data_IF_237325763311
#
_entry.id   IF_237325763311
#
_cell.length_a   1.000
_cell.length_b   1.000
_cell.length_c   1.000
_cell.angle_alpha   90.00
_cell.angle_beta   90.00
_cell.angle_gamma   90.00
#
_symmetry.space_group_name_H-M   'P 1'
#
loop_
_entity.id
_entity.type
_entity.pdbx_description
1 polymer ?
#
# COMPACT_ATOMS: atom_id res chain seq x y z
N UNK A 1 -15.06 57.02 -16.31
CA UNK A 1 -13.63 56.60 -16.31
C UNK A 1 -14.19 56.03 -14.58
N UNK A 2 -14.32 54.72 -14.17
CA UNK A 2 -14.36 53.51 -13.06
C UNK A 2 -13.34 52.76 -13.08
N UNK A 3 -11.96 53.50 -12.18
CA UNK A 3 -11.27 52.71 -11.99
C UNK A 3 -11.09 51.49 -10.62
N UNK A 4 -11.48 50.16 -11.06
CA UNK A 4 -11.33 49.41 -10.38
C UNK A 4 -10.24 48.99 -9.66
N UNK A 5 -9.68 49.07 -8.34
CA UNK A 5 -8.45 48.94 -7.69
C UNK A 5 -8.87 47.54 -7.22
N UNK A 6 -7.84 46.84 -8.00
CA UNK A 6 -7.63 45.10 -7.80
C UNK A 6 -6.73 45.05 -6.63
N UNK A 7 -8.00 44.11 -5.64
CA UNK A 7 -7.10 43.74 -4.78
C UNK A 7 -5.30 42.73 -4.83
N UNK A 8 -4.56 43.18 -4.16
CA UNK A 8 -3.00 42.27 -5.02
C UNK A 8 -3.61 40.79 -4.39
N UNK A 9 -3.75 40.18 -5.10
CA UNK A 9 -3.32 38.57 -4.67
C UNK A 9 -1.94 38.84 -4.00
N UNK A 10 -2.20 38.25 -2.46
CA UNK A 10 -1.38 37.71 -1.48
C UNK A 10 -0.58 36.65 -2.15
N UNK A 11 0.77 36.66 -3.06
CA UNK A 11 1.38 35.55 -3.37
C UNK A 11 1.59 35.27 -1.73
N UNK A 12 1.28 34.27 -1.17
CA UNK A 12 1.23 33.42 0.09
C UNK A 12 2.35 32.69 -0.34
N UNK A 13 3.64 33.45 0.87
CA UNK A 13 5.41 33.01 0.34
C UNK A 13 5.08 31.11 0.68
N UNK A 14 5.82 30.55 0.19
CA UNK A 14 5.81 29.46 -0.01
C UNK A 14 6.54 29.00 0.85
N UNK A 15 6.69 29.44 2.32
CA UNK A 15 7.12 29.02 3.51
C UNK A 15 6.62 27.96 4.17
N UNK A 16 5.64 26.88 3.49
CA UNK A 16 5.30 26.19 4.36
C UNK A 16 6.81 24.93 4.82
N UNK A 17 7.36 25.47 6.07
CA UNK A 17 7.39 24.31 7.11
C UNK A 17 9.06 23.37 6.93
N UNK A 18 10.15 24.17 7.08
CA UNK A 18 11.72 23.81 6.86
C UNK A 18 12.43 23.74 7.90
N UNK A 19 11.67 23.49 9.03
CA UNK A 19 11.85 22.97 10.60
C UNK A 19 12.60 21.36 10.31
N UNK A 20 12.35 20.76 9.16
CA UNK A 20 12.60 19.34 8.97
C UNK A 20 14.70 19.45 9.14
N UNK A 21 14.68 20.21 8.22
CA UNK A 21 16.57 20.69 7.80
C UNK A 21 16.83 21.00 9.50
N UNK A 22 16.68 21.42 10.58
CA UNK A 22 17.49 21.75 11.45
C UNK A 22 16.52 20.66 12.23
N UNK A 23 16.34 19.82 12.17
CA UNK A 23 16.13 17.70 13.05
C UNK A 23 17.43 17.18 12.12
N UNK A 24 17.97 17.70 11.15
CA UNK A 24 19.11 16.52 10.09
C UNK A 24 20.58 16.99 10.89
N UNK A 25 20.83 15.64 11.33
CA UNK A 25 22.33 15.98 11.94
C UNK A 25 23.35 15.59 10.62
N UNK A 26 23.35 15.03 9.53
CA UNK A 26 23.91 15.10 7.99
C UNK A 26 23.97 16.02 7.19
N UNK A 27 24.91 17.00 7.58
CA UNK A 27 25.04 17.93 6.81
C UNK A 27 24.73 17.91 5.28
N UNK A 28 25.18 16.63 4.39
CA UNK A 28 24.91 16.35 2.72
C UNK A 28 23.73 16.32 2.69
N UNK A 29 22.83 15.78 3.92
CA UNK A 29 21.11 15.07 3.68
C UNK A 29 20.74 16.67 3.97
N UNK A 30 20.77 17.64 4.67
CA UNK A 30 20.59 18.71 4.85
C UNK A 30 20.48 19.87 3.45
N UNK A 31 21.93 19.98 2.96
CA UNK A 31 22.39 20.13 1.55
C UNK A 31 21.57 19.65 0.34
N UNK A 32 21.31 18.47 0.31
CA UNK A 32 20.47 18.21 -0.26
C UNK A 32 19.06 18.48 -0.58
N UNK A 33 18.66 18.18 0.26
CA UNK A 33 17.18 18.65 0.30
C UNK A 33 17.13 20.32 0.53
N UNK A 34 18.03 21.28 0.91
CA UNK A 34 18.02 22.73 0.87
C UNK A 34 17.79 23.18 -1.05
N UNK A 35 18.92 22.31 -1.52
CA UNK A 35 19.23 22.42 -3.35
C UNK A 35 17.57 22.11 -3.74
N UNK A 36 17.23 21.62 -3.21
CA UNK A 36 15.95 21.21 -4.07
C UNK A 36 14.54 21.14 -3.42
N UNK A 37 14.20 22.63 -2.30
CA UNK A 37 12.99 23.08 -1.54
C UNK A 37 12.33 23.22 -2.42
N UNK A 38 11.98 23.21 -3.68
CA UNK A 38 10.83 23.05 -4.75
C UNK A 38 10.37 21.72 -4.86
N UNK A 39 10.53 20.94 -4.73
CA UNK A 39 10.02 19.30 -5.13
C UNK A 39 10.02 18.74 -3.97
N UNK A 40 9.74 19.18 -3.00
CA UNK A 40 8.91 18.06 -1.23
C UNK A 40 8.56 19.30 -1.17
N UNK A 41 7.36 18.51 0.23
CA UNK A 41 6.44 19.54 1.17
C UNK A 41 6.97 18.87 2.21
N UNK A 42 6.95 19.83 3.24
CA UNK A 42 6.76 18.56 4.71
C UNK A 42 5.56 19.22 5.64
N UNK A 43 4.58 18.33 6.06
CA UNK A 43 3.67 18.55 6.91
C UNK A 43 4.06 18.31 8.09
N UNK A 44 3.75 19.67 9.38
CA UNK A 44 4.33 19.48 10.90
C UNK A 44 3.32 17.60 10.88
N UNK A 45 3.99 17.09 11.91
CA UNK A 45 2.77 16.57 12.62
C UNK A 45 2.15 16.80 13.20
N UNK A 46 0.61 16.64 13.56
CA UNK A 46 -0.28 16.81 14.65
C UNK A 46 0.09 17.20 16.16
N UNK A 47 1.43 16.16 16.23
CA UNK A 47 1.43 16.53 17.56
C UNK A 47 2.82 17.43 17.84
N UNK A 48 2.48 18.08 19.29
CA UNK A 48 3.45 19.11 19.36
C UNK A 48 4.73 18.39 20.09
N UNK A 49 4.47 17.27 20.70
CA UNK A 49 5.47 16.28 21.69
C UNK A 49 6.93 16.15 19.82
N UNK A 50 6.34 16.25 18.97
CA UNK A 50 7.51 16.12 18.37
C UNK A 50 8.17 17.09 17.49
N UNK A 51 7.86 18.53 17.89
CA UNK A 51 8.39 19.85 17.57
C UNK A 51 9.47 19.95 18.48
N UNK A 52 9.32 19.74 19.81
CA UNK A 52 9.85 19.34 21.22
C UNK A 52 11.59 18.45 21.12
N UNK A 53 10.84 17.30 20.48
CA UNK A 53 11.47 16.23 20.19
C UNK A 53 12.92 16.26 19.37
N UNK A 54 12.49 17.14 18.21
CA UNK A 54 13.45 16.94 17.00
C UNK A 54 13.89 15.97 16.59
N UNK A 55 13.71 15.02 16.79
CA UNK A 55 13.98 13.67 16.40
C UNK A 55 14.91 13.26 16.88
N UNK A 56 15.58 13.65 18.25
CA UNK A 56 16.89 13.22 18.99
C UNK A 56 16.73 12.78 20.33
N UNK A 57 15.86 13.35 20.69
CA UNK A 57 15.24 12.98 22.25
C UNK A 57 14.22 11.65 22.43
N UNK A 58 13.73 11.02 21.92
CA UNK A 58 12.92 10.02 21.81
C UNK A 58 11.68 10.55 22.70
N UNK A 59 11.08 11.88 22.62
CA UNK A 59 10.10 11.91 24.04
C UNK A 59 8.78 10.95 23.92
N UNK A 60 8.94 9.93 22.33
CA UNK A 60 7.55 9.12 22.06
C UNK A 60 7.82 7.97 22.48
N UNK A 61 9.12 7.46 23.39
CA UNK A 61 9.31 6.20 23.40
C UNK A 61 9.62 5.40 22.83
N UNK A 62 9.80 5.65 21.26
CA UNK A 62 10.28 4.92 20.26
C UNK A 62 11.72 4.43 20.50
N UNK A 63 11.93 3.12 20.03
CA UNK A 63 13.68 3.09 19.81
C UNK A 63 14.39 3.92 19.05
N UNK A 64 13.39 4.44 17.64
CA UNK A 64 13.54 4.98 16.08
C UNK A 64 12.83 6.16 15.98
N UNK A 65 13.08 7.05 15.85
CA UNK A 65 12.06 8.69 15.16
C UNK A 65 11.65 8.10 13.85
N UNK A 66 10.54 7.60 13.74
CA UNK A 66 9.32 7.65 12.63
C UNK A 66 9.20 8.44 11.60
N UNK A 67 9.54 9.70 11.80
CA UNK A 67 9.92 11.16 11.32
C UNK A 67 11.33 11.09 10.56
N UNK A 68 12.20 10.85 11.13
CA UNK A 68 13.58 10.71 10.75
C UNK A 68 14.10 9.71 9.94
N UNK A 69 13.40 8.75 9.99
CA UNK A 69 13.31 7.17 9.11
C UNK A 69 12.27 8.04 7.62
N UNK A 70 11.52 8.62 7.79
CA UNK A 70 10.52 9.16 6.11
C UNK A 70 11.63 10.32 5.84
N UNK A 71 11.96 11.29 6.41
CA UNK A 71 13.35 12.10 5.83
C UNK A 71 14.43 11.46 5.28
N UNK A 72 15.23 10.07 6.15
CA UNK A 72 16.47 9.85 5.70
C UNK A 72 15.96 9.27 4.36
N UNK A 73 15.05 8.35 4.39
CA UNK A 73 14.34 7.67 3.37
C UNK A 73 13.85 8.84 1.82
N UNK A 74 13.50 9.90 2.53
CA UNK A 74 13.31 10.43 1.71
C UNK A 74 14.12 11.32 0.84
N UNK A 75 15.24 11.52 1.66
CA UNK A 75 16.52 12.64 0.98
C UNK A 75 17.45 11.76 0.22
N UNK A 76 17.45 10.28 0.73
CA UNK A 76 18.31 9.05 -0.85
C UNK A 76 17.08 9.25 -1.31
N UNK A 77 15.83 9.56 -2.00
CA UNK A 77 15.32 10.27 -3.38
C UNK A 77 15.66 10.67 -3.62
N UNK A 78 16.09 11.96 -3.05
CA UNK A 78 15.94 13.40 -3.88
C UNK A 78 16.71 13.54 -5.21
N UNK A 79 18.00 12.83 -5.19
CA UNK A 79 18.91 12.83 -6.61
C UNK A 79 18.15 12.27 -7.39
N UNK A 80 17.21 11.26 -7.21
CA UNK A 80 16.36 10.63 -8.45
C UNK A 80 15.32 11.39 -8.76
N UNK A 81 14.61 12.85 -8.45
CA UNK A 81 13.92 13.23 -8.50
C UNK A 81 14.59 15.13 -9.21
N UNK A 82 15.80 14.79 -9.80
CA UNK A 82 16.16 16.21 -10.17
C UNK A 82 15.73 15.66 -11.82
N UNK A 83 15.56 14.51 -12.00
CA UNK A 83 15.45 14.08 -13.70
C UNK A 83 13.93 14.21 -14.20
N UNK A 84 13.53 14.18 -14.99
CA UNK A 84 11.93 13.95 -16.12
C UNK A 84 12.14 12.69 -16.59
N UNK A 85 13.22 12.35 -17.00
CA UNK A 85 13.32 10.86 -17.00
C UNK A 85 14.04 10.20 -16.01
N UNK A 86 12.70 8.84 -16.41
CA UNK A 86 13.17 7.64 -14.88
C UNK A 86 13.47 6.59 -15.84
N UNK A 87 14.61 6.30 -15.60
CA UNK A 87 14.98 4.77 -16.60
C UNK A 87 15.51 3.59 -15.39
N UNK A 88 14.88 2.55 -15.09
CA UNK A 88 14.96 1.40 -14.09
C UNK A 88 14.17 0.20 -14.65
N UNK A 89 14.75 -0.63 -13.94
CA UNK A 89 13.61 -2.17 -13.68
C UNK A 89 12.76 -1.73 -13.15
N UNK A 90 11.65 -1.93 -13.37
CA UNK A 90 10.25 -1.38 -12.79
C UNK A 90 9.98 -2.86 -12.14
N UNK A 91 9.87 -3.07 -10.67
CA UNK A 91 8.84 -4.22 -10.45
C UNK A 91 7.63 -4.23 -10.74
N UNK A 92 6.55 -5.36 -11.26
CA UNK A 92 5.59 -5.54 -11.74
C UNK A 92 4.54 -4.76 -10.70
N UNK A 93 5.04 -3.23 -10.80
CA UNK A 93 4.06 -2.65 -9.43
C UNK A 93 3.14 -1.38 -9.91
N UNK A 94 1.66 -1.29 -10.03
CA UNK A 94 0.49 -0.07 -10.23
C UNK A 94 -0.17 0.02 -9.13
N UNK A 95 0.16 1.84 -9.55
CA UNK A 95 -0.54 2.11 -8.37
C UNK A 95 -2.09 2.79 -9.13
N UNK A 96 -3.40 2.44 -8.15
CA UNK A 96 -4.47 3.07 -8.56
C UNK A 96 -5.00 4.01 -8.03
N UNK A 97 -5.03 5.35 -7.93
CA UNK A 97 -5.88 6.47 -6.85
C UNK A 97 -6.99 6.02 -6.41
N UNK A 98 -7.49 6.51 -5.50
CA UNK A 98 -8.97 6.65 -4.90
C UNK A 98 -9.67 7.72 -5.28
N UNK A 99 -8.72 9.31 -5.39
CA UNK A 99 -9.33 10.48 -5.09
C UNK A 99 -9.66 10.65 -6.36
N UNK A 100 -10.72 11.17 -6.15
CA UNK A 100 -11.45 12.12 -8.01
C UNK A 100 -12.27 10.76 -8.29
N UNK A 101 -12.77 9.62 -7.68
CA UNK A 101 -13.53 9.16 -8.39
C UNK A 101 -14.68 9.42 -8.92
N UNK A 102 -15.03 9.42 -10.05
CA UNK A 102 -14.89 8.08 -11.01
C UNK A 102 -13.27 8.40 -12.03
N UNK A 103 -13.06 9.72 -11.57
CA UNK A 103 -11.58 9.83 -12.40
C UNK A 103 -10.44 9.80 -11.89
N UNK A 104 -9.99 8.47 -11.72
CA UNK A 104 -8.50 8.44 -11.14
C UNK A 104 -7.31 8.58 -11.81
N UNK A 105 -6.35 8.71 -10.85
CA UNK A 105 -4.57 8.33 -11.12
C UNK A 105 -4.53 6.94 -11.03
N UNK A 106 -4.13 6.82 -12.91
CA UNK A 106 -3.46 5.20 -12.37
C UNK A 106 -2.14 5.19 -13.04
N UNK A 107 -1.46 4.53 -12.81
CA UNK A 107 0.11 4.60 -13.26
C UNK A 107 1.18 3.66 -12.93
N UNK A 108 2.64 3.69 -13.20
CA UNK A 108 3.66 2.56 -12.79
C UNK A 108 3.67 3.05 -11.98
N UNK A 109 5.07 2.37 -10.66
CA UNK A 109 5.98 2.39 -10.01
C UNK A 109 7.25 2.27 -10.14
N UNK A 110 7.78 3.34 -10.69
CA UNK A 110 9.21 2.72 -11.64
C UNK A 110 10.32 3.61 -10.63
N UNK A 111 11.19 2.51 -10.11
CA UNK A 111 12.76 3.08 -9.22
C UNK A 111 13.57 3.37 -10.57
N UNK A 112 14.31 4.10 -10.36
CA UNK A 112 15.76 4.14 -10.74
C UNK A 112 17.17 3.74 -10.70
N UNK A 113 16.58 2.20 -10.75
CA UNK A 113 17.41 1.04 -10.29
C UNK A 113 17.59 -0.09 -11.61
N UNK A 114 18.76 -0.61 -12.31
CA UNK A 114 18.51 -1.76 -13.30
C UNK A 114 18.90 -2.99 -13.25
N UNK A 115 18.60 -2.82 -11.31
CA UNK A 115 19.03 -4.30 -10.78
C UNK A 115 17.29 -5.05 -10.49
N UNK A 116 17.00 -6.75 -10.19
CA UNK A 116 15.66 -6.72 -10.05
C UNK A 116 15.21 -6.62 -8.83
N UNK A 117 13.89 -5.39 -8.87
CA UNK A 117 13.24 -4.66 -8.41
C UNK A 117 11.92 -5.68 -7.69
N UNK A 118 12.12 -6.94 -8.16
CA UNK A 118 10.59 -8.24 -7.73
C UNK A 118 10.34 -7.34 -6.55
N UNK A 119 11.52 -7.75 -5.51
CA UNK A 119 11.01 -7.58 -4.62
C UNK A 119 10.57 -6.31 -4.05
N UNK A 120 10.65 -5.57 -4.28
CA UNK A 120 9.89 -4.26 -3.54
C UNK A 120 8.76 -4.00 -3.79
N UNK A 121 7.69 -4.21 -4.40
CA UNK A 121 6.29 -4.73 -4.17
C UNK A 121 5.81 -5.88 -4.01
N UNK A 122 6.51 -7.07 -3.29
CA UNK A 122 5.98 -8.37 -2.62
C UNK A 122 5.72 -8.52 -1.36
N UNK A 123 4.94 -7.93 -1.04
CA UNK A 123 4.70 -8.19 0.66
C UNK A 123 5.33 -9.57 0.94
N UNK A 124 4.83 -10.27 0.69
CA UNK A 124 4.48 -12.14 0.86
C UNK A 124 6.07 -12.45 0.87
N UNK A 125 6.90 -11.52 0.76
CA UNK A 125 8.99 -11.72 0.99
C UNK A 125 9.64 -10.85 1.78
N UNK A 126 8.80 -10.04 2.16
CA UNK A 126 9.13 -9.11 3.52
C UNK A 126 8.89 -9.41 5.10
N UNK A 127 8.44 -10.67 4.68
CA UNK A 127 8.77 -11.05 6.17
C UNK A 127 10.51 -11.38 6.86
N UNK A 128 10.87 -10.58 7.74
CA UNK A 128 12.17 -10.59 8.39
C UNK A 128 13.41 -9.49 7.58
N UNK A 129 12.41 -9.25 6.90
CA UNK A 129 12.82 -7.72 6.90
C UNK A 129 12.97 -6.66 7.94
N UNK A 130 13.40 -5.30 7.90
CA UNK A 130 13.70 -4.59 8.60
C UNK A 130 12.43 -3.16 8.34
N UNK A 131 12.28 -2.59 9.40
CA UNK A 131 11.67 -1.51 8.47
C UNK A 131 12.17 -0.48 7.57
N UNK A 132 13.78 -0.33 8.08
CA UNK A 132 14.55 0.67 6.73
C UNK A 132 14.40 0.33 5.71
N UNK A 133 14.70 -1.16 5.19
CA UNK A 133 14.48 -2.10 3.94
C UNK A 133 13.00 -1.60 3.58
N UNK A 134 12.00 -1.96 3.96
CA UNK A 134 10.65 -2.00 3.63
C UNK A 134 10.74 -0.37 3.24
N UNK A 135 10.86 0.47 3.89
CA UNK A 135 10.70 1.99 3.11
C UNK A 135 11.44 2.49 2.47
N UNK A 136 12.84 1.93 2.52
CA UNK A 136 13.50 2.24 1.14
C UNK A 136 12.62 1.21 0.11
N UNK A 137 12.78 0.31 0.05
CA UNK A 137 12.13 -0.07 -1.03
C UNK A 137 10.76 0.74 -2.14
N UNK A 138 9.61 1.24 -0.66
CA UNK A 138 8.53 1.71 -1.23
C UNK A 138 8.83 3.15 -1.25
N UNK A 139 10.00 3.98 -0.57
CA UNK A 139 10.13 5.19 -1.25
C UNK A 139 10.88 5.53 -2.64
N UNK A 140 11.49 4.68 -3.14
CA UNK A 140 12.45 4.68 -4.14
C UNK A 140 11.54 4.45 -5.44
N UNK A 141 10.00 4.11 -5.18
CA UNK A 141 9.51 3.75 -6.12
C UNK A 141 8.65 5.30 -6.71
N UNK A 142 9.09 5.27 -7.83
CA UNK A 142 8.41 7.00 -8.76
C UNK A 142 6.95 6.90 -9.07
N UNK A 143 6.31 7.35 -8.40
CA UNK A 143 4.89 7.33 -8.95
C UNK A 143 4.59 7.87 -10.49
N UNK A 144 4.16 7.19 -11.64
CA UNK A 144 3.94 7.78 -12.73
C UNK A 144 2.08 8.23 -12.60
N UNK A 145 1.78 9.32 -12.86
CA UNK A 145 0.18 9.71 -12.94
C UNK A 145 -0.60 9.79 -14.00
N UNK A 146 -1.64 8.97 -14.79
CA UNK A 146 -2.57 9.29 -15.91
C UNK A 146 -3.81 9.44 -14.83
N UNK A 147 -4.61 10.03 -15.55
CA UNK A 147 -5.71 10.57 -15.40
C UNK A 147 -6.54 9.73 -15.51
N UNK A 148 -7.76 8.81 -15.72
CA UNK A 148 -8.38 8.21 -16.53
C UNK A 148 -9.40 7.73 -15.67
N UNK A 149 -10.51 7.40 -16.96
CA UNK A 149 -11.74 7.45 -15.74
C UNK A 149 -12.02 5.79 -15.86
N UNK A 150 -12.71 5.28 -14.44
CA UNK A 150 -12.50 3.91 -14.39
C UNK A 150 -13.06 2.93 -15.03
N UNK A 151 -14.41 3.05 -15.62
CA UNK A 151 -15.07 2.21 -16.43
C UNK A 151 -14.26 2.70 -18.18
N UNK A 152 -14.35 3.51 -18.63
CA UNK A 152 -13.57 3.89 -19.96
C UNK A 152 -11.94 4.19 -20.07
N UNK A 153 -11.73 3.08 -19.34
CA UNK A 153 -10.27 2.56 -18.92
C UNK A 153 -9.34 2.19 -20.43
N UNK A 154 -10.00 1.43 -21.12
CA UNK A 154 -9.97 1.11 -22.56
C UNK A 154 -9.49 2.44 -23.63
N UNK A 155 -10.13 2.93 -23.76
CA UNK A 155 -9.84 4.67 -24.29
C UNK A 155 -8.78 5.36 -23.72
N UNK A 156 -8.13 5.09 -22.34
CA UNK A 156 -7.19 5.95 -21.95
C UNK A 156 -5.56 5.76 -22.20
N UNK A 157 -5.43 5.13 -23.96
CA UNK A 157 -4.57 5.12 -24.77
C UNK A 157 -3.26 4.15 -24.30
N UNK A 158 -2.38 4.09 -24.96
CA UNK A 158 -0.87 3.48 -24.79
C UNK A 158 -0.27 3.86 -23.04
N UNK A 159 -0.24 4.81 -22.51
CA UNK A 159 0.54 4.49 -21.21
C UNK A 159 -0.40 3.88 -20.46
N UNK A 160 -2.10 3.49 -20.63
CA UNK A 160 -2.28 2.50 -20.06
C UNK A 160 -2.72 0.91 -19.88
N UNK A 161 -2.26 0.67 -21.48
CA UNK A 161 -2.28 -0.26 -21.42
C UNK A 161 -0.46 -0.94 -21.66
N UNK A 162 0.15 0.23 -21.45
CA UNK A 162 1.81 -0.02 -20.86
C UNK A 162 1.72 -0.49 -19.57
N UNK A 163 0.70 0.16 -18.78
CA UNK A 163 0.55 0.22 -16.87
C UNK A 163 0.19 -1.26 -16.97
N UNK A 164 -1.38 -1.72 -17.72
CA UNK A 164 -1.64 -2.95 -17.48
C UNK A 164 -0.91 -4.19 -17.83
N UNK A 165 0.00 -4.10 -18.89
CA UNK A 165 1.15 -5.28 -19.33
C UNK A 165 2.21 -5.18 -18.09
N UNK A 166 2.49 -4.37 -17.46
CA UNK A 166 3.23 -4.35 -16.06
C UNK A 166 2.67 -4.83 -15.55
N UNK A 167 1.43 -4.51 -14.87
CA UNK A 167 0.59 -5.36 -13.65
C UNK A 167 0.33 -6.69 -13.88
N UNK A 168 0.58 -7.38 -15.03
CA UNK A 168 0.73 -8.32 -15.16
C UNK A 168 1.94 -9.29 -16.03
N UNK A 169 3.12 -8.33 -15.54
CA UNK A 169 4.43 -9.08 -15.77
C UNK A 169 4.92 -9.88 -14.34
N UNK A 170 5.48 -10.89 -14.59
CA UNK A 170 5.61 -12.16 -13.92
C UNK A 170 7.21 -11.57 -12.79
N UNK A 171 7.52 -10.94 -13.49
CA UNK A 171 9.45 -10.27 -12.40
C UNK A 171 9.48 -8.63 -13.44
N UNK A 172 10.44 -8.38 -12.30
CA UNK A 172 10.84 -6.84 -12.75
C UNK A 172 11.17 -6.85 -14.64
N UNK A 173 10.84 -5.29 -15.17
CA UNK A 173 10.82 -5.33 -16.28
C UNK A 173 11.29 -3.60 -16.46
N UNK A 174 11.90 -3.26 -17.51
CA UNK A 174 12.86 -2.27 -18.05
C UNK A 174 11.98 -1.29 -18.56
N UNK A 175 11.77 0.06 -17.79
CA UNK A 175 10.48 1.04 -17.66
C UNK A 175 10.94 1.87 -18.30
N UNK A 176 10.80 2.88 -19.41
CA UNK A 176 11.57 4.39 -19.42
C UNK A 176 10.13 4.86 -19.26
N UNK A 177 10.10 5.99 -17.99
CA UNK A 177 8.80 7.03 -17.37
C UNK A 177 9.30 8.42 -17.75
N UNK A 178 8.86 8.88 -18.80
CA UNK A 178 9.28 10.42 -19.00
C UNK A 178 7.84 11.22 -18.51
N UNK A 179 8.24 12.25 -17.63
CA UNK A 179 7.36 12.72 -16.82
C UNK A 179 7.01 14.29 -17.62
N UNK A 180 5.98 14.82 -17.07
CA UNK A 180 5.22 16.28 -17.97
C UNK A 180 6.01 17.27 -16.37
N UNK A 181 6.96 16.67 -15.40
CA UNK A 181 7.19 17.53 -14.16
C UNK A 181 7.96 17.08 -13.63
N UNK A 182 8.87 17.43 -12.92
CA UNK A 182 9.33 16.84 -11.92
C UNK A 182 8.88 16.11 -10.84
N UNK A 183 9.20 14.82 -10.61
CA UNK A 183 8.08 14.67 -9.03
C UNK A 183 8.28 15.39 -8.10
N UNK A 184 7.36 15.03 -7.47
CA UNK A 184 6.88 15.72 -6.26
C UNK A 184 7.08 15.00 -5.28
N UNK A 185 7.81 15.02 -3.83
CA UNK A 185 7.17 14.16 -3.19
C UNK A 185 7.06 14.57 -1.86
N UNK A 186 5.98 14.34 -0.66
CA UNK A 186 5.72 14.88 0.17
C UNK A 186 5.96 13.91 1.51
N UNK A 187 6.78 14.68 2.27
CA UNK A 187 6.99 14.05 3.88
C UNK A 187 5.56 14.28 4.42
N UNK A 188 5.04 13.79 4.26
CA UNK A 188 3.56 13.83 5.23
C UNK A 188 3.83 13.21 6.71
N UNK A 189 4.02 13.58 7.38
CA UNK A 189 3.87 12.53 8.99
C UNK A 189 2.64 12.68 9.53
N UNK A 190 1.74 11.69 8.31
CA UNK A 190 0.67 11.32 9.38
C UNK A 190 0.81 9.73 8.91
N UNK A 191 0.00 9.26 10.22
CA UNK A 191 -0.09 7.81 10.32
C UNK A 191 -1.04 7.40 9.14
N UNK A 192 -1.55 7.36 8.41
CA UNK A 192 -2.40 7.33 7.25
C UNK A 192 -2.04 6.67 6.34
N UNK A 193 -0.24 7.42 5.76
CA UNK A 193 -0.27 7.27 4.55
C UNK A 193 1.25 6.10 4.80
N UNK A 194 1.30 5.04 3.90
CA UNK A 194 2.40 3.82 3.79
C UNK A 194 3.78 5.62 3.20
N UNK A 195 4.64 5.24 3.26
CA UNK A 195 5.59 5.35 2.56
C UNK A 195 5.31 5.71 1.40
N UNK A 196 5.84 6.71 0.49
CA UNK A 196 5.30 6.32 -1.02
C UNK A 196 6.64 7.35 -1.69
N UNK A 197 6.51 6.28 -2.83
CA UNK A 197 8.05 7.48 -3.31
C UNK A 197 7.42 8.67 -3.97
N UNK A 198 8.14 9.61 -4.42
CA UNK A 198 7.64 10.63 -5.21
C UNK A 198 6.77 10.61 -6.56
N UNK A 199 6.25 11.93 -6.96
CA UNK A 199 5.20 11.19 -8.01
C UNK A 199 5.04 12.73 -9.32
N UNK A 200 4.77 12.10 -10.21
CA UNK A 200 4.55 13.18 -11.28
C UNK A 200 3.36 12.79 -12.37
N UNK A 201 2.74 13.52 -12.98
CA UNK A 201 1.98 13.80 -14.38
C UNK A 201 2.79 12.60 -15.12
N UNK A 202 2.29 11.93 -16.02
CA UNK A 202 3.43 11.14 -17.27
C UNK A 202 3.05 11.80 -18.46
N UNK A 203 4.11 11.54 -18.94
CA UNK A 203 4.35 12.36 -20.35
C UNK A 203 4.24 10.93 -21.07
N UNK A 204 5.41 10.45 -21.52
CA UNK A 204 5.49 9.03 -22.52
C UNK A 204 5.93 7.99 -21.38
N UNK A 205 5.44 6.75 -21.80
CA UNK A 205 6.14 5.65 -20.93
C UNK A 205 6.49 4.16 -22.01
N UNK A 206 7.48 3.81 -21.47
CA UNK A 206 7.93 2.81 -22.83
C UNK A 206 8.23 1.66 -21.92
N UNK A 207 8.32 0.52 -21.92
CA UNK A 207 8.59 -0.52 -21.62
C UNK A 207 9.04 -1.75 -22.80
N UNK A 208 10.18 -2.51 -22.16
CA UNK A 208 10.50 -3.65 -22.98
C UNK A 208 9.64 -4.67 -22.57
N UNK A 209 9.93 -5.93 -23.52
CA UNK A 209 8.97 -6.77 -23.66
C UNK A 209 9.23 -7.85 -22.04
N UNK A 210 7.54 -7.55 -21.90
CA UNK A 210 7.22 -8.29 -20.03
C UNK A 210 6.95 -9.63 -20.61
N UNK A 211 7.29 -10.64 -19.82
CA UNK A 211 6.63 -12.01 -19.50
C UNK A 211 5.46 -11.91 -18.59
N UNK A 212 4.26 -12.03 -18.91
CA UNK A 212 3.06 -12.05 -18.46
C UNK A 212 3.21 -13.56 -17.62
N UNK A 213 2.49 -13.70 -16.31
CA UNK A 213 1.83 -14.69 -15.76
C UNK A 213 1.38 -14.99 -16.40
N UNK A 214 1.77 -16.82 -16.90
CA UNK A 214 0.98 -17.73 -17.56
C UNK A 214 -1.08 -17.99 -17.19
N UNK A 215 -1.23 -17.76 -15.62
CA UNK A 215 -2.30 -18.09 -15.03
C UNK A 215 -3.26 -16.86 -15.24
N UNK A 216 -2.45 -15.14 -15.00
CA UNK A 216 -3.01 -14.22 -14.96
C UNK A 216 -3.39 -13.55 -16.51
N UNK A 217 -2.81 -14.19 -17.31
CA UNK A 217 -2.68 -14.04 -18.81
C UNK A 217 -4.00 -14.88 -19.36
N UNK A 218 -3.59 -16.08 -19.01
CA UNK A 218 -5.21 -16.91 -19.32
C UNK A 218 -6.33 -16.25 -18.75
N UNK A 219 -6.85 -15.84 -17.66
CA UNK A 219 -7.69 -15.06 -17.19
C UNK A 219 -8.09 -13.56 -17.40
N UNK A 220 -6.95 -13.42 -18.23
CA UNK A 220 -7.39 -11.79 -18.62
C UNK A 220 -8.10 -12.32 -20.11
N UNK A 221 -7.44 -12.80 -21.12
CA UNK A 221 -8.18 -13.45 -21.78
C UNK A 221 -9.58 -13.89 -22.19
N UNK A 222 -10.10 -14.65 -20.65
CA UNK A 222 -11.04 -14.89 -20.60
C UNK A 222 -11.76 -13.71 -20.52
N UNK A 223 -12.97 -13.18 -21.19
CA UNK A 223 -13.89 -12.16 -21.25
C UNK A 223 -15.44 -12.30 -20.92
N UNK A 224 -15.45 -13.57 -20.60
CA UNK A 224 -16.85 -14.28 -20.23
C UNK A 224 -17.12 -14.59 -18.34
N UNK A 225 -15.35 -14.79 -17.90
CA UNK A 225 -15.40 -15.12 -16.42
C UNK A 225 -15.57 -13.89 -15.67
N UNK A 226 -16.24 -14.11 -14.46
CA UNK A 226 -16.42 -13.53 -13.49
C UNK A 226 -15.43 -13.00 -13.23
N UNK A 227 -15.17 -11.63 -12.08
CA UNK A 227 -14.02 -11.45 -11.72
C UNK A 227 -13.84 -12.19 -10.34
N UNK A 228 -15.18 -12.67 -9.34
CA UNK A 228 -14.41 -13.45 -8.29
C UNK A 228 -13.49 -14.81 -8.69
N UNK A 229 -14.60 -15.46 -9.58
CA UNK A 229 -13.95 -16.90 -10.01
C UNK A 229 -12.85 -17.12 -10.91
N UNK A 230 -12.38 -15.81 -11.71
CA UNK A 230 -11.42 -15.42 -12.24
C UNK A 230 -9.85 -15.21 -10.82
N UNK A 231 -10.26 -14.78 -9.66
CA UNK A 231 -9.56 -14.10 -8.48
C UNK A 231 -9.05 -15.81 -8.00
N UNK A 232 -10.45 -16.64 -8.20
CA UNK A 232 -10.54 -17.69 -7.02
C UNK A 232 -9.34 -19.03 -7.96
N UNK A 233 -9.74 -19.12 -9.46
CA UNK A 233 -8.93 -20.15 -9.99
C UNK A 233 -7.19 -19.27 -9.91
N UNK A 234 -7.06 -18.29 -10.14
CA UNK A 234 -6.22 -17.99 -10.46
C UNK A 234 -5.25 -18.43 -8.96
N UNK A 235 -5.71 -17.83 -7.95
CA UNK A 235 -5.39 -18.47 -6.39
C UNK A 235 -5.05 -20.01 -6.20
N UNK A 236 -6.05 -20.66 -7.09
CA UNK A 236 -6.44 -22.10 -6.30
C UNK A 236 -4.76 -22.83 -7.14
N UNK A 237 -4.47 -21.79 -8.44
CA UNK A 237 -3.03 -22.63 -8.90
C UNK A 237 -1.48 -21.76 -8.40
N UNK A 238 -1.94 -21.31 -6.95
CA UNK A 238 -0.51 -20.94 -6.39
C UNK A 238 -0.40 -19.57 -7.15
N UNK A 239 -0.99 -18.88 -7.77
CA UNK A 239 -0.25 -17.18 -7.73
C UNK A 239 -0.55 -16.83 -6.38
N UNK A 240 0.67 -15.77 -6.08
CA UNK A 240 0.41 -14.78 -4.95
C UNK A 240 -0.55 -14.05 -5.04
N UNK A 241 -0.95 -13.79 -3.77
CA UNK A 241 -2.27 -12.73 -3.58
C UNK A 241 -1.78 -10.96 -4.34
N UNK A 242 -1.02 -10.71 -3.67
CA UNK A 242 -0.42 -9.59 -3.95
C UNK A 242 -0.27 -9.60 -5.80
N UNK A 243 -0.13 -10.46 -6.39
CA UNK A 243 0.02 -10.55 -7.99
C UNK A 243 -1.70 -10.30 -8.51
N UNK A 244 -2.29 -11.35 -7.23
CA UNK A 244 -4.05 -10.90 -8.01
C UNK A 244 -4.32 -9.68 -8.01
N UNK A 245 -4.36 -9.38 -6.67
CA UNK A 245 -4.64 -7.60 -6.33
C UNK A 245 -4.27 -6.57 -7.32
N UNK A 246 -2.76 -6.85 -7.89
CA UNK A 246 -2.21 -5.97 -8.69
C UNK A 246 -3.09 -5.88 -10.49
N UNK A 247 -3.36 -7.44 -10.40
CA UNK A 247 -3.92 -7.50 -11.81
C UNK A 247 -5.75 -7.48 -11.70
N UNK A 248 -6.48 -7.19 -10.35
CA UNK A 248 -7.69 -6.83 -10.09
C UNK A 248 -7.54 -5.43 -10.48
N UNK A 249 -7.00 -4.72 -9.85
CA UNK A 249 -6.54 -3.20 -9.84
C UNK A 249 -7.02 -2.28 -11.21
N UNK A 250 -5.83 -3.18 -11.84
CA UNK A 250 -6.29 -2.71 -13.39
C UNK A 250 -7.15 -3.61 -14.30
N UNK A 251 -8.38 -3.63 -13.67
CA UNK A 251 -9.43 -4.11 -14.22
C UNK A 251 -8.74 -5.52 -15.26
N UNK A 252 -8.04 -6.17 -14.75
CA UNK A 252 -7.56 -7.79 -15.79
C UNK A 252 -8.70 -8.72 -15.63
N UNK A 253 -9.43 -8.94 -14.37
CA UNK A 253 -10.80 -9.92 -14.17
C UNK A 253 -11.97 -9.85 -14.72
N UNK A 254 -12.99 -10.02 -14.66
CA UNK A 254 -14.19 -9.99 -15.31
C UNK A 254 -14.68 -10.01 -16.28
N UNK A 255 -16.35 -9.98 -16.58
CA UNK A 255 -16.83 -10.03 -17.90
C UNK A 255 -16.61 -8.71 -18.60
N UNK A 256 -16.23 -8.39 -19.77
CA UNK A 256 -15.57 -7.45 -20.37
C UNK A 256 -16.12 -5.83 -19.95
N UNK A 257 -17.60 -6.37 -20.15
CA UNK A 257 -18.56 -4.63 -20.60
C UNK A 257 -18.12 -4.44 -18.82
N UNK A 258 -17.97 -5.11 -17.63
CA UNK A 258 -18.12 -4.71 -16.49
C UNK A 258 -17.01 -4.94 -15.82
N UNK A 259 -15.47 -5.08 -16.56
CA UNK A 259 -14.15 -4.63 -16.30
C UNK A 259 -13.84 -3.12 -15.57
N UNK A 260 -13.45 -2.66 -14.65
CA UNK A 260 -13.41 -1.25 -14.71
C UNK A 260 -11.71 -1.64 -13.44
N UNK A 261 -11.25 -0.04 -13.75
CA UNK A 261 -9.66 0.36 -12.83
C UNK A 261 -10.72 0.28 -11.56
N UNK A 262 -9.86 -0.43 -10.36
CA UNK A 262 -10.33 -0.59 -8.75
C UNK A 262 -9.33 -0.10 -8.32
N UNK A 263 -9.54 1.29 -7.28
CA UNK A 263 -8.23 1.70 -6.77
C UNK A 263 -7.87 0.74 -5.97
N UNK A 264 -6.42 0.68 -5.26
CA UNK A 264 -5.46 -0.39 -4.79
C UNK A 264 -6.04 -0.79 -3.44
N UNK A 265 -6.22 0.27 -2.55
CA UNK A 265 -6.65 -0.41 -1.51
C UNK A 265 -7.97 -1.12 -1.51
N UNK A 266 -8.63 -0.65 -2.31
CA UNK A 266 -10.25 -1.24 -2.56
C UNK A 266 -10.10 -2.72 -2.99
N UNK A 267 -8.69 -2.80 -3.95
CA UNK A 267 -8.45 -4.39 -4.47
C UNK A 267 -8.11 -4.88 -3.44
N UNK A 268 -6.74 -4.71 -2.72
CA UNK A 268 -6.16 -5.59 -1.64
C UNK A 268 -7.49 -6.45 -1.03
N UNK A 269 -8.20 -5.07 -0.32
CA UNK A 269 -9.59 -5.67 0.59
C UNK A 269 -10.46 -6.86 0.21
N UNK A 270 -10.40 -6.37 -1.25
CA UNK A 270 -11.99 -7.17 -2.40
C UNK A 270 -11.24 -8.47 -2.62
N UNK A 271 -9.80 -8.95 -2.98
CA UNK A 271 -9.22 -9.79 -3.21
C UNK A 271 -9.13 -10.68 -1.70
N UNK A 272 -8.78 -10.24 -0.95
CA UNK A 272 -8.84 -11.07 0.19
C UNK A 272 -10.05 -11.22 1.06
N UNK A 273 -10.83 -10.26 0.45
CA UNK A 273 -12.49 -10.91 0.68
C UNK A 273 -13.15 -12.18 -0.01
N UNK A 274 -12.39 -11.63 -1.45
CA UNK A 274 -13.22 -12.84 -1.82
C UNK A 274 -12.40 -14.74 -1.19
N UNK A 275 -11.10 -14.51 -1.88
CA UNK A 275 -10.51 -15.53 -1.30
C UNK A 275 -10.87 -16.20 -0.11
N UNK A 276 -10.90 -15.38 1.10
CA UNK A 276 -11.28 -15.78 2.68
C UNK A 276 -12.61 -16.32 2.51
N UNK A 277 -13.75 -15.86 2.05
CA UNK A 277 -15.01 -16.54 2.09
C UNK A 277 -15.01 -17.72 1.43
N UNK A 278 -14.02 -18.20 0.39
CA UNK A 278 -14.45 -18.90 -0.55
C UNK A 278 -13.93 -20.48 0.27
N UNK A 279 -12.47 -19.72 0.91
CA UNK A 279 -11.93 -20.92 2.17
C UNK A 279 -12.70 -20.60 3.03
N UNK A 280 -13.80 -19.78 4.01
CA UNK A 280 -14.61 -20.21 4.84
C UNK A 280 -15.47 -21.42 4.79
N UNK A 281 -16.15 -21.38 3.70
CA UNK A 281 -17.14 -22.33 3.36
C UNK A 281 -16.81 -23.75 2.90
N UNK A 282 -15.28 -24.24 2.65
CA UNK A 282 -15.21 -24.89 3.00
C UNK A 282 -14.67 -25.74 4.24
N UNK A 283 -14.03 -24.63 4.96
CA UNK A 283 -13.71 -24.74 6.46
C UNK A 283 -14.57 -24.70 7.29
N UNK A 284 -15.76 -24.83 6.97
CA UNK A 284 -17.25 -25.43 7.28
C UNK A 284 -17.51 -26.65 7.78
N UNK A 285 -17.14 -26.90 6.32
CA UNK A 285 -17.55 -28.52 6.60
C UNK A 285 -16.17 -29.66 6.78
N UNK A 286 -14.97 -29.14 7.60
CA UNK A 286 -14.20 -29.80 8.31
C UNK A 286 -14.57 -30.17 9.38
N UNK A 287 -14.05 -31.33 10.66
CA UNK A 287 -14.03 -31.27 11.64
C UNK A 287 -13.52 -30.11 12.51
N UNK A 288 -14.19 -30.05 13.78
CA UNK A 288 -13.39 -29.12 14.71
C UNK A 288 -12.00 -29.74 15.34
N UNK A 289 -11.06 -28.60 15.58
CA UNK A 289 -9.89 -28.47 16.10
C UNK A 289 -10.53 -29.58 18.03
N UNK A 290 -9.25 -30.05 18.60
CA UNK A 290 -9.87 -30.72 19.62
C UNK A 290 -8.90 -30.13 20.94
N UNK A 291 -8.94 -28.86 20.51
CA UNK A 291 -7.74 -28.35 21.72
C UNK A 291 -7.43 -27.02 21.70
N UNK A 292 -7.04 -26.33 22.32
CA UNK A 292 -7.04 -24.72 22.11
C UNK A 292 -5.89 -24.71 21.37
N UNK A 293 -5.29 -23.63 20.64
CA UNK A 293 -3.89 -23.24 20.16
C UNK A 293 -3.97 -22.22 20.54
N UNK A 294 -2.89 -21.27 20.20
CA UNK A 294 -2.16 -20.17 20.71
C UNK A 294 -1.17 -20.07 20.03
N UNK A 295 -1.26 -18.86 18.94
CA UNK A 295 -0.16 -18.21 17.59
C UNK A 295 0.56 -17.48 17.84
N UNK A 296 1.60 -17.08 18.47
CA UNK A 296 2.41 -16.00 18.73
C UNK A 296 3.15 -15.48 17.75
N UNK A 297 3.32 -14.15 16.94
CA UNK A 297 4.25 -13.53 16.04
C UNK A 297 4.63 -12.19 16.19
N UNK A 298 5.79 -11.60 16.36
CA UNK A 298 6.17 -10.30 16.57
C UNK A 298 6.88 -9.80 15.58
N UNK A 299 6.85 -8.70 14.89
CA UNK A 299 7.29 -8.16 13.74
C UNK A 299 7.01 -6.91 13.56
N UNK A 300 8.56 -5.64 13.45
CA UNK A 300 8.33 -4.59 13.07
C UNK A 300 7.20 -3.59 14.14
N UNK A 301 7.37 -3.86 15.68
CA UNK A 301 6.94 -3.37 16.60
C UNK A 301 5.34 -3.77 16.42
N UNK A 302 4.89 -4.70 15.59
CA UNK A 302 3.50 -5.54 16.20
C UNK A 302 3.44 -7.12 16.72
N UNK A 303 2.35 -7.16 17.72
CA UNK A 303 2.78 -8.54 18.31
C UNK A 303 1.03 -9.00 17.81
N UNK A 304 1.25 -10.13 17.00
CA UNK A 304 -0.23 -10.37 17.01
C UNK A 304 -0.15 -12.16 17.71
N UNK A 305 -1.22 -12.07 18.22
CA UNK A 305 -2.14 -13.33 19.16
C UNK A 305 -3.14 -14.01 18.66
N UNK A 306 -2.87 -14.95 18.03
CA UNK A 306 -4.23 -15.94 17.21
C UNK A 306 -4.54 -17.09 17.79
N UNK A 307 -5.76 -16.78 19.05
CA UNK A 307 -6.45 -18.24 19.84
C UNK A 307 -7.21 -18.85 18.48
N UNK A 308 -7.30 -19.74 18.74
CA UNK A 308 -8.15 -21.06 17.72
C UNK A 308 -8.61 -22.04 19.06
N UNK A 309 -9.79 -22.37 18.78
CA UNK A 309 -10.63 -22.56 19.92
C UNK A 309 -11.79 -23.83 19.19
N UNK A 310 -12.05 -24.66 19.95
CA UNK A 310 -12.32 -26.37 19.49
C UNK A 310 -14.27 -26.17 18.93
N UNK A 311 -14.47 -24.51 18.40
CA UNK A 311 -16.13 -24.10 18.56
C UNK A 311 -16.11 -24.16 16.62
N UNK A 312 -17.20 -24.06 16.26
CA UNK A 312 -17.72 -23.86 14.78
C UNK A 312 -17.30 -22.38 14.42
N UNK A 313 -16.54 -22.25 13.40
CA UNK A 313 -16.13 -21.27 12.60
C UNK A 313 -17.03 -19.91 13.06
N UNK A 314 -16.48 -18.75 13.53
CA UNK A 314 -16.51 -17.34 13.56
C UNK A 314 -15.05 -16.78 13.82
N UNK A 315 -15.33 -15.91 13.82
CA UNK A 315 -13.80 -14.98 13.88
C UNK A 315 -14.29 -13.03 13.94
N UNK A 316 -12.75 -13.24 14.99
CA UNK A 316 -13.01 -11.68 15.69
C UNK A 316 -11.83 -10.99 15.13
N UNK A 317 -11.09 -10.02 15.28
CA UNK A 317 -10.16 -9.28 14.96
C UNK A 317 -10.61 -8.06 15.66
N UNK A 318 -9.31 -7.64 16.59
CA UNK A 318 -9.30 -6.80 17.79
C UNK A 318 -7.63 -6.41 17.68
N UNK A 319 -7.39 -4.68 17.25
CA UNK A 319 -6.64 -4.10 17.08
C UNK A 319 -6.48 -3.01 18.26
N UNK A 320 -5.46 -2.78 19.10
CA UNK A 320 -5.29 -2.34 20.45
C UNK A 320 -3.96 -1.46 19.80
N UNK A 321 -3.71 0.11 19.97
CA UNK A 321 -3.18 1.08 20.01
C UNK A 321 -2.78 1.70 20.84
N UNK A 322 -1.11 0.85 21.41
CA UNK A 322 -0.93 1.76 22.86
C UNK A 322 -0.25 3.24 22.57
N UNK A 323 -0.54 3.79 23.77
CA UNK A 323 0.22 5.40 23.74
C UNK A 323 1.71 5.46 23.13
N UNK A 324 1.44 6.53 22.46
CA UNK A 324 3.39 6.91 21.57
C UNK A 324 3.07 6.13 19.96
N UNK A 325 2.26 5.13 20.02
CA UNK A 325 1.97 4.93 18.69
C UNK A 325 1.71 5.99 17.52
N UNK A 326 1.84 5.08 16.26
CA UNK A 326 1.45 6.40 15.30
C UNK A 326 -0.09 6.72 15.48
N UNK A 327 -1.13 6.16 15.82
CA UNK A 327 -2.39 5.95 15.99
C UNK A 327 -2.74 6.50 17.07
N UNK A 328 -2.26 6.57 18.22
CA UNK A 328 -1.91 7.12 19.62
C UNK A 328 -1.02 7.35 20.26
N UNK A 329 -0.37 8.24 19.24
CA UNK A 329 0.78 9.41 19.54
C UNK A 329 0.94 9.90 20.50
N UNK A 330 -0.67 10.72 21.36
CA UNK A 330 -1.07 11.28 23.05
C UNK A 330 -2.04 10.84 23.42
N UNK A 331 -2.62 9.96 23.34
CA UNK A 331 -3.44 9.20 24.52
C UNK A 331 -2.58 8.55 25.55
N UNK A 332 -3.63 8.56 26.69
CA UNK A 332 -2.75 8.12 28.16
C UNK A 332 -2.94 6.39 28.84
N UNK A 333 -4.04 5.83 27.58
CA UNK A 333 -4.44 4.44 27.24
C UNK A 333 -4.60 4.27 26.17
N UNK A 334 -4.47 2.23 26.12
CA UNK A 334 -5.06 1.71 24.94
C UNK A 334 -5.80 1.97 24.38
N UNK A 335 -5.77 2.10 23.15
CA UNK A 335 -7.43 2.70 22.45
C UNK A 335 -7.35 1.18 21.05
N UNK A 336 -8.37 0.23 21.72
CA UNK A 336 -8.82 -1.01 20.64
C UNK A 336 -10.28 -0.46 20.27
N UNK A 337 -10.46 -1.30 19.35
CA UNK A 337 -10.97 -1.46 18.17
C UNK A 337 -10.80 -3.02 17.71
N UNK A 338 -12.61 -3.84 17.33
CA UNK A 338 -12.48 -4.85 16.58
C UNK A 338 -13.90 -5.08 15.92
N UNK A 339 -13.53 -5.98 15.66
CA UNK A 339 -14.61 -6.77 14.61
C UNK A 339 -14.90 -8.02 14.44
N UNK A 340 -15.92 -8.35 13.97
CA UNK A 340 -16.48 -9.77 14.35
C UNK A 340 -17.14 -10.26 12.98
N UNK A 341 -17.20 -11.41 12.56
CA UNK A 341 -18.04 -12.19 11.97
C UNK A 341 -18.77 -13.74 12.77
N UNK A 342 -19.97 -13.76 12.58
CA UNK A 342 -20.63 -15.47 13.24
C UNK A 342 -20.31 -16.14 12.37
N UNK A 343 -20.91 -17.76 12.37
CA UNK A 343 -20.74 -18.81 11.49
C UNK A 343 -21.40 -18.27 10.30
N UNK A 344 -22.39 -17.48 10.22
CA UNK A 344 -23.10 -16.88 8.63
C UNK A 344 -22.53 -15.69 8.02
N UNK A 345 -21.73 -15.33 8.66
CA UNK A 345 -20.54 -14.31 8.05
C UNK A 345 -20.73 -13.27 8.47
N UNK A 346 -20.73 -12.09 7.61
CA UNK A 346 -21.03 -10.47 7.50
C UNK A 346 -21.31 -10.15 6.31
N UNK A 347 -22.16 -8.98 6.30
CA UNK A 347 -22.62 -8.40 4.96
C UNK A 347 -22.15 -6.95 4.67
N UNK A 348 -21.61 -6.48 5.89
CA UNK A 348 -20.84 -4.94 5.99
C UNK A 348 -19.62 -5.24 6.03
N UNK A 349 -19.25 -4.02 5.38
CA UNK A 349 -17.10 -3.44 5.39
C UNK A 349 -16.68 -3.91 7.19
N UNK A 350 -15.74 -4.13 7.09
CA UNK A 350 -15.17 -4.55 8.26
C UNK A 350 -14.59 -2.97 8.91
N UNK A 351 -14.95 -2.29 10.64
CA UNK A 351 -14.83 -0.96 10.40
C UNK A 351 -13.21 -1.05 11.15
N UNK A 352 -12.45 -2.23 11.51
CA UNK A 352 -11.28 -2.20 11.17
C UNK A 352 -10.05 -1.85 9.90
N UNK A 353 -10.95 -2.38 9.21
CA UNK A 353 -10.56 -2.41 7.90
C UNK A 353 -9.70 -3.49 7.46
N UNK A 354 -8.74 -3.28 6.35
CA UNK A 354 -8.16 -3.95 5.21
C UNK A 354 -7.55 -5.24 6.51
N UNK A 355 -6.72 -5.12 7.04
CA UNK A 355 -6.16 -5.86 8.67
C UNK A 355 -7.09 -7.11 8.75
N UNK A 356 -8.45 -6.40 8.69
CA UNK A 356 -9.11 -7.58 8.92
C UNK A 356 -9.28 -8.88 7.99
N UNK A 357 -9.72 -8.95 6.98
CA UNK A 357 -9.50 -9.17 5.14
C UNK A 357 -8.01 -9.90 5.40
N UNK A 358 -7.07 -9.50 6.07
CA UNK A 358 -5.51 -10.12 5.59
C UNK A 358 -5.33 -10.95 6.57
N UNK A 359 -6.07 -10.95 7.92
CA UNK A 359 -5.77 -12.18 9.13
C UNK A 359 -6.63 -13.14 8.64
N UNK A 360 -8.00 -12.69 7.96
CA UNK A 360 -8.92 -13.76 8.18
C UNK A 360 -8.51 -14.95 6.72
N UNK A 361 -7.99 -14.21 5.77
CA UNK A 361 -7.61 -15.41 4.72
C UNK A 361 -6.43 -15.95 5.51
N UNK A 362 -5.19 -15.54 6.05
CA UNK A 362 -4.28 -16.25 6.70
C UNK A 362 -4.57 -17.59 7.67
N UNK A 363 -5.74 -17.03 8.36
CA UNK A 363 -6.60 -18.08 9.46
C UNK A 363 -7.02 -19.15 8.75
N UNK A 364 -8.21 -18.91 7.52
CA UNK A 364 -8.53 -19.56 6.53
C UNK A 364 -7.68 -20.41 6.23
N UNK A 365 -6.39 -20.33 5.71
CA UNK A 365 -5.01 -21.04 4.68
C UNK A 365 -4.77 -21.97 5.68
N UNK A 366 -4.57 -21.66 6.76
CA UNK A 366 -3.96 -22.71 7.61
C UNK A 366 -5.56 -24.10 8.16
N UNK A 367 -6.35 -23.47 8.40
CA UNK A 367 -7.50 -24.15 8.87
C UNK A 367 -7.63 -25.14 6.74
N UNK A 368 -7.68 -24.59 6.21
CA UNK A 368 -8.02 -25.42 5.01
C UNK A 368 -6.73 -26.43 4.88
N UNK A 369 -5.43 -25.87 4.85
CA UNK A 369 -4.59 -26.57 5.04
C UNK A 369 -4.24 -27.78 5.69
N UNK A 370 -4.98 -28.09 7.22
CA UNK A 370 -4.96 -28.78 8.02
C UNK A 370 -6.15 -29.61 7.73
N UNK A 371 -7.52 -29.09 7.18
CA UNK A 371 -8.79 -29.30 7.04
C UNK A 371 -9.15 -29.68 8.30
N UNK A 372 -9.71 -28.37 9.07
CA UNK A 372 -10.31 -28.49 10.31
C UNK A 372 -11.01 -27.21 10.62
N UNK A 373 -11.67 -27.20 11.04
CA UNK A 373 -12.62 -25.77 11.78
C UNK A 373 -12.27 -25.19 13.37
N UNK A 374 -12.42 -24.07 13.22
CA UNK A 374 -12.17 -23.24 14.72
C UNK A 374 -13.00 -22.05 14.44
N UNK A 375 -13.21 -21.61 16.26
CA UNK A 375 -13.60 -19.83 16.35
C UNK A 375 -12.28 -19.66 16.77
N UNK A 376 -11.85 -18.37 15.73
CA UNK A 376 -11.01 -17.53 15.72
C UNK A 376 -10.88 -16.10 16.16
N UNK A 377 -9.46 -15.62 17.27
CA UNK A 377 -9.77 -14.53 17.79
C UNK A 377 -8.36 -14.19 17.61
N UNK A 378 -8.29 -13.36 16.66
CA UNK A 378 -6.74 -12.50 16.43
C UNK A 378 -6.83 -11.29 16.87
N UNK A 379 -5.88 -11.35 18.20
CA UNK A 379 -5.82 -9.78 18.85
C UNK A 379 -3.90 -9.26 18.10
N UNK A 380 -4.47 -7.93 17.60
CA UNK A 380 -2.68 -7.50 17.15
C UNK A 380 -2.71 -5.90 18.31
N UNK A 381 -1.43 -5.91 18.72
CA UNK A 381 -0.98 -4.83 19.40
C UNK A 381 -0.03 -4.37 18.48
N UNK A 382 -0.26 -2.79 18.14
CA UNK A 382 0.93 -1.98 17.57
C UNK A 382 1.54 -1.20 18.96
N UNK A 383 2.83 -1.68 19.24
CA UNK A 383 3.62 -1.38 20.27
C UNK A 383 4.74 0.00 19.77
N UNK A 384 5.21 0.75 20.97
CA UNK A 384 6.18 1.91 20.44
C UNK A 384 7.01 1.84 19.88
#
# INVERSE_FOLDING_TARGET
MKYRFGKPKRRTQRSDNLWILDLLEDSSLVNELNDNRDIWTARQPQSGLCVVCKGSRMLCGKTRCPVMLRVNSFARSVPLIKTLNIFGASPPSVFVGRVGYPYVYAGPMVPPIHEDTSLYDLPELWFGKTIDEIVRFRSMLIRGKHRVHVRRFEEAGKILDVTRELALASRATDVELSLKKHPRGSIVLNADVQPFGPSAPIRDLRMSSARWDHQLEKVYYDTDLRAKSAVLEVYSRGVMVTKIQRAFSVGAFGVKPQRRLVPTRWSITAVDSMISKDLIERVKEFPLINEYRLYESSYLENQFEVLMMPDAWSYEAIEAWYPGTVWNPGGRRVVMFGDWEGYSGRSSYAEIGGCYYAARLAVCELLTKERRQASVVVLREARP
#
